data_IF_957912606336
#
_entry.id   IF_957912606336
#
_cell.length_a   1.000
_cell.length_b   1.000
_cell.length_c   1.000
_cell.angle_alpha   90.00
_cell.angle_beta   90.00
_cell.angle_gamma   90.00
#
_symmetry.space_group_name_H-M   'P 1'
#
loop_
_entity.id
_entity.type
_entity.pdbx_description
1 polymer ?
#
# COMPACT_ATOMS: atom_id res chain seq x y z
N UNK A 1 19.38 2.47 16.67
CA UNK A 1 19.83 3.09 15.07
C UNK A 1 20.25 2.43 14.79
N UNK A 2 19.13 2.11 13.03
CA UNK A 2 19.56 0.59 12.14
C UNK A 2 19.88 1.01 10.91
N UNK A 3 20.18 2.68 10.85
CA UNK A 3 20.59 2.32 9.04
C UNK A 3 22.39 3.21 9.34
N UNK A 4 23.07 2.11 10.27
CA UNK A 4 24.17 2.51 10.40
C UNK A 4 24.74 4.27 10.19
N UNK A 5 24.43 5.04 9.90
CA UNK A 5 24.24 6.55 9.91
C UNK A 5 24.77 7.07 11.08
N UNK A 6 26.02 6.96 11.88
CA UNK A 6 27.00 8.02 12.76
C UNK A 6 25.88 9.59 13.18
N UNK A 7 25.49 9.29 14.18
CA UNK A 7 24.60 10.82 14.33
C UNK A 7 25.81 11.73 14.43
N UNK A 8 26.14 12.31 13.71
CA UNK A 8 27.71 13.13 13.47
C UNK A 8 26.54 14.39 12.97
N UNK A 9 27.36 15.47 14.13
CA UNK A 9 26.85 16.91 13.98
C UNK A 9 28.44 17.63 13.35
N UNK A 10 28.42 18.17 12.09
CA UNK A 10 29.40 19.03 11.60
C UNK A 10 29.04 21.00 12.50
N UNK A 11 30.43 21.05 13.48
CA UNK A 11 30.11 22.64 13.97
C UNK A 11 31.49 23.39 12.69
N UNK A 12 31.31 24.08 12.30
CA UNK A 12 31.98 25.19 11.08
C UNK A 12 32.56 26.37 12.08
N UNK A 13 33.23 26.22 12.81
CA UNK A 13 34.14 27.47 13.17
C UNK A 13 35.07 27.81 12.77
N UNK A 14 35.24 29.02 12.66
CA UNK A 14 36.42 30.18 12.12
C UNK A 14 37.67 29.83 13.02
N UNK A 15 37.62 30.32 14.29
CA UNK A 15 38.16 29.70 15.35
C UNK A 15 37.49 29.43 16.85
N UNK A 16 38.59 29.10 18.00
CA UNK A 16 38.19 28.24 18.68
C UNK A 16 37.03 28.93 19.59
N UNK A 17 37.04 30.23 19.79
CA UNK A 17 35.73 30.90 20.37
C UNK A 17 34.16 30.47 19.83
N UNK A 18 34.00 30.60 18.39
CA UNK A 18 32.70 30.35 17.78
C UNK A 18 32.84 28.65 18.21
N UNK A 19 33.98 28.02 17.87
CA UNK A 19 33.73 26.48 18.13
C UNK A 19 33.37 26.18 19.15
N UNK A 20 33.72 27.22 20.48
CA UNK A 20 33.36 26.67 21.90
C UNK A 20 31.71 27.15 21.95
N UNK A 21 31.48 28.19 21.37
CA UNK A 21 29.82 28.31 21.72
C UNK A 21 29.04 28.18 20.89
N UNK A 22 29.66 27.29 19.56
CA UNK A 22 28.93 26.49 18.89
C UNK A 22 28.29 24.89 19.82
N UNK A 23 29.67 24.55 20.30
CA UNK A 23 29.21 23.64 21.05
C UNK A 23 28.60 23.68 22.07
N UNK A 24 28.42 24.78 22.88
CA UNK A 24 28.10 24.90 23.63
C UNK A 24 26.57 25.04 23.46
N UNK A 25 26.33 25.26 22.29
CA UNK A 25 24.89 25.83 21.87
C UNK A 25 24.01 24.44 21.44
N UNK A 26 24.73 23.52 20.83
CA UNK A 26 24.39 22.01 20.57
C UNK A 26 24.33 21.17 21.55
N UNK A 27 25.41 20.99 22.66
CA UNK A 27 25.12 20.17 23.73
C UNK A 27 24.25 20.56 24.71
N UNK A 28 23.57 21.87 25.01
CA UNK A 28 22.73 22.19 25.55
C UNK A 28 21.36 21.85 25.07
N UNK A 29 21.42 21.93 23.77
CA UNK A 29 19.93 21.91 23.10
C UNK A 29 19.97 20.39 22.97
N UNK A 30 20.74 19.20 23.30
CA UNK A 30 20.98 18.06 22.92
C UNK A 30 20.22 17.66 24.65
N UNK A 31 21.15 18.10 25.67
CA UNK A 31 20.51 17.95 26.83
C UNK A 31 19.00 18.18 27.41
N UNK A 32 18.79 19.32 27.16
CA UNK A 32 17.49 20.13 27.36
C UNK A 32 16.78 19.07 26.80
N UNK A 33 16.78 18.51 25.32
CA UNK A 33 15.70 17.70 24.54
C UNK A 33 15.47 16.68 25.29
N UNK A 34 16.42 15.58 25.71
CA UNK A 34 16.52 14.29 26.50
C UNK A 34 16.06 14.71 27.56
N UNK A 35 16.32 15.81 28.54
CA UNK A 35 15.37 16.06 29.51
C UNK A 35 13.97 16.07 29.61
N UNK A 36 13.23 16.60 28.30
CA UNK A 36 12.34 16.98 28.26
C UNK A 36 11.69 15.45 27.63
N UNK A 37 12.17 14.46 27.35
CA UNK A 37 12.00 13.21 26.86
C UNK A 37 11.90 12.31 28.56
N UNK A 38 12.31 12.65 28.69
CA UNK A 38 12.88 11.82 30.37
C UNK A 38 11.46 11.82 31.02
N UNK A 39 11.36 13.43 30.98
CA UNK A 39 10.00 13.79 31.95
C UNK A 39 8.70 13.47 31.76
N UNK A 40 8.51 13.50 30.42
CA UNK A 40 7.34 13.00 29.29
C UNK A 40 7.57 11.81 29.76
N UNK A 41 8.40 10.79 29.45
CA UNK A 41 8.47 9.29 29.82
C UNK A 41 8.12 8.99 31.02
N UNK A 42 8.57 9.84 31.99
CA UNK A 42 8.11 9.60 33.44
C UNK A 42 6.87 9.88 33.92
N UNK A 43 5.89 10.69 33.24
CA UNK A 43 4.62 11.34 33.63
C UNK A 43 3.74 10.45 32.56
N UNK A 44 4.63 9.15 31.68
CA UNK A 44 3.86 7.77 31.60
C UNK A 44 3.09 8.47 29.53
N UNK A 45 3.71 9.43 29.39
CA UNK A 45 3.50 9.87 28.27
C UNK A 45 4.29 9.34 26.80
N UNK A 46 3.41 8.67 25.82
CA UNK A 46 4.14 8.49 24.65
C UNK A 46 4.59 9.50 23.61
N UNK A 47 6.19 9.81 23.58
CA UNK A 47 6.67 10.82 23.11
C UNK A 47 6.06 10.76 21.42
N UNK A 48 5.65 11.61 20.57
CA UNK A 48 5.82 11.77 19.41
C UNK A 48 6.75 10.77 18.73
N UNK A 49 6.56 9.94 17.21
CA UNK A 49 7.28 9.63 16.44
C UNK A 49 8.17 10.76 15.60
N UNK A 50 9.23 10.75 15.58
CA UNK A 50 9.61 11.74 15.32
C UNK A 50 9.82 11.67 13.52
N UNK A 51 9.51 12.69 12.49
CA UNK A 51 9.54 12.52 11.43
C UNK A 51 11.28 11.75 10.89
N UNK A 52 10.95 11.04 10.18
CA UNK A 52 11.80 10.01 9.74
C UNK A 52 12.28 10.44 8.02
N UNK A 53 12.12 11.83 7.65
CA UNK A 53 12.30 12.45 6.54
C UNK A 53 13.60 12.82 5.85
N UNK A 54 13.98 12.53 4.89
CA UNK A 54 15.20 12.51 4.57
C UNK A 54 16.01 13.94 4.95
N UNK A 55 17.41 13.90 5.65
CA UNK A 55 18.00 15.15 6.08
C UNK A 55 17.81 16.47 5.36
N UNK A 56 17.29 17.61 5.99
CA UNK A 56 17.18 18.63 5.15
C UNK A 56 18.44 19.07 4.71
N UNK A 57 18.50 19.14 3.16
CA UNK A 57 19.46 19.76 2.66
C UNK A 57 20.32 20.94 3.12
N UNK A 58 19.59 21.94 3.91
CA UNK A 58 20.76 22.64 4.77
C UNK A 58 19.92 23.16 6.42
N UNK A 59 20.67 22.24 6.95
CA UNK A 59 20.05 21.97 8.50
C UNK A 59 21.21 22.90 9.28
N UNK A 60 20.86 23.34 10.44
CA UNK A 60 21.91 23.85 11.19
C UNK A 60 22.35 23.33 12.07
N UNK A 61 23.85 23.00 12.70
CA UNK A 61 24.08 22.40 13.65
C UNK A 61 23.14 21.97 15.29
N UNK A 62 22.27 23.20 15.63
CA UNK A 62 21.55 23.31 16.14
C UNK A 62 19.85 21.98 16.17
N UNK A 63 19.69 22.32 14.98
CA UNK A 63 18.08 21.49 14.16
C UNK A 63 18.90 20.75 14.09
N UNK A 64 20.21 19.88 14.07
CA UNK A 64 20.42 18.58 13.57
C UNK A 64 20.83 18.27 15.21
N UNK A 65 20.84 18.65 16.29
CA UNK A 65 21.15 18.35 17.45
C UNK A 65 19.52 18.23 18.25
N UNK A 66 18.70 18.57 18.46
CA UNK A 66 17.21 18.66 18.11
C UNK A 66 16.74 17.36 17.39
N UNK A 67 17.15 17.15 16.55
CA UNK A 67 16.49 16.34 15.30
C UNK A 67 17.06 15.26 15.76
N UNK A 68 18.38 14.74 15.93
CA UNK A 68 18.54 13.39 16.69
C UNK A 68 18.71 13.27 18.02
N UNK A 69 18.43 14.27 18.73
CA UNK A 69 18.00 14.14 20.34
C UNK A 69 16.68 13.22 20.38
N UNK A 70 16.12 14.06 19.29
CA UNK A 70 14.10 13.22 19.46
C UNK A 70 14.48 11.79 18.65
N UNK A 71 14.90 11.26 17.56
CA UNK A 71 15.06 10.18 17.27
C UNK A 71 16.12 9.21 18.39
N UNK A 72 16.40 9.64 18.98
CA UNK A 72 17.41 9.05 20.21
C UNK A 72 16.82 8.75 21.37
N UNK A 73 15.83 9.83 22.15
CA UNK A 73 14.91 9.80 23.06
C UNK A 73 13.86 8.74 22.92
N UNK A 74 13.27 9.20 21.27
CA UNK A 74 12.42 8.12 21.11
C UNK A 74 12.77 6.82 21.05
N UNK A 75 13.88 6.51 20.34
CA UNK A 75 14.28 4.92 20.40
C UNK A 75 14.33 4.86 21.79
N UNK A 76 15.26 5.06 22.52
CA UNK A 76 15.35 5.22 24.52
C UNK A 76 14.11 4.28 25.01
N UNK A 77 12.95 5.12 24.64
CA UNK A 77 11.54 5.09 25.23
C UNK A 77 10.76 4.09 25.04
N UNK A 78 10.97 3.79 23.60
CA UNK A 78 10.70 2.06 23.03
C UNK A 78 11.69 1.31 23.80
N UNK A 79 12.88 1.32 23.34
CA UNK A 79 13.96 0.11 24.00
C UNK A 79 12.98 0.02 26.09
N UNK A 80 12.95 1.21 26.27
CA UNK A 80 12.46 0.99 28.18
C UNK A 80 11.33 0.33 28.01
N UNK A 81 10.70 0.79 27.52
CA UNK A 81 8.84 0.03 27.21
C UNK A 81 8.93 -0.87 27.02
N UNK A 82 9.74 -1.52 26.09
CA UNK A 82 9.47 -2.82 25.55
C UNK A 82 10.64 -3.68 26.50
N UNK A 83 11.74 -3.78 27.30
CA UNK A 83 12.36 -4.29 28.62
C UNK A 83 11.36 -4.28 29.67
N UNK A 84 10.76 -3.19 29.64
CA UNK A 84 9.44 -3.28 30.84
C UNK A 84 8.18 -4.54 30.47
N UNK A 85 7.70 -4.37 29.12
CA UNK A 85 6.99 -4.85 28.81
C UNK A 85 7.25 -6.45 27.90
N UNK A 86 8.59 -6.98 28.40
CA UNK A 86 8.96 -7.76 27.76
C UNK A 86 8.82 -8.43 26.22
N UNK A 87 8.50 -7.26 25.50
CA UNK A 87 8.61 -7.56 24.16
C UNK A 87 9.63 -6.82 23.49
N UNK A 88 10.17 -7.00 22.63
CA UNK A 88 11.19 -6.65 21.65
C UNK A 88 10.59 -6.77 20.50
N UNK A 89 11.25 -5.29 19.76
CA UNK A 89 10.45 -5.14 18.13
C UNK A 89 11.06 -5.80 17.66
N UNK A 90 10.50 -6.16 16.49
CA UNK A 90 10.62 -7.23 15.21
C UNK A 90 12.06 -7.31 14.87
N UNK A 91 13.05 -8.17 14.66
CA UNK A 91 14.47 -7.74 13.95
C UNK A 91 13.79 -7.41 12.33
N UNK A 92 14.15 -6.22 11.82
CA UNK A 92 14.45 -6.21 10.50
C UNK A 92 15.46 -6.69 10.22
N UNK A 93 15.15 -7.85 9.79
CA UNK A 93 16.14 -8.64 8.30
C UNK A 93 16.20 -8.00 6.52
N UNK A 94 17.52 -7.57 6.46
CA UNK A 94 17.76 -7.26 5.39
C UNK A 94 17.79 -8.41 4.14
N UNK A 95 17.28 -8.49 3.28
CA UNK A 95 17.63 -9.84 2.03
C UNK A 95 17.69 -8.71 1.01
N UNK A 96 18.09 -9.63 0.04
CA UNK A 96 18.88 -9.37 -1.43
C UNK A 96 18.16 -10.55 -2.41
N UNK A 97 16.98 -10.18 -2.98
CA UNK A 97 16.84 -11.21 -3.81
C UNK A 97 16.76 -10.63 -5.31
N UNK A 98 17.35 -11.30 -6.15
CA UNK A 98 17.74 -11.62 -7.82
C UNK A 98 15.76 -11.40 -8.40
N UNK A 99 15.90 -10.42 -9.32
CA UNK A 99 14.79 -10.20 -10.23
C UNK A 99 14.17 -11.05 -11.26
N UNK A 100 15.34 -11.76 -11.23
CA UNK A 100 15.20 -12.95 -12.37
C UNK A 100 15.71 -14.45 -12.30
N UNK A 101 15.19 -15.61 -12.04
CA UNK A 101 15.63 -17.16 -12.01
C UNK A 101 16.85 -17.13 -12.79
N UNK A 102 18.33 -17.08 -11.85
CA UNK A 102 19.14 -17.53 -11.89
C UNK A 102 19.20 -18.47 -13.06
N UNK A 103 19.41 -19.81 -12.88
CA UNK A 103 19.07 -21.17 -12.92
C UNK A 103 18.64 -20.71 -14.59
N UNK A 104 17.08 -20.62 -14.83
CA UNK A 104 16.72 -19.90 -15.71
C UNK A 104 17.65 -19.61 -16.95
N UNK A 105 18.31 -18.76 -16.47
CA UNK A 105 19.81 -17.77 -17.35
C UNK A 105 20.24 -18.31 -17.45
N UNK A 106 20.88 -19.24 -16.64
CA UNK A 106 22.71 -20.05 -16.79
C UNK A 106 21.95 -21.17 -17.98
N UNK A 107 20.88 -22.02 -18.29
CA UNK A 107 20.37 -22.93 -19.15
C UNK A 107 19.83 -22.75 -19.85
N UNK A 108 19.32 -20.87 -20.01
CA UNK A 108 18.84 -20.31 -21.84
C UNK A 108 19.87 -18.87 -21.89
N UNK A 109 20.56 -18.38 -21.77
CA UNK A 109 20.99 -17.15 -21.64
C UNK A 109 20.72 -16.29 -22.99
N UNK A 110 20.30 -17.04 -24.07
CA UNK A 110 19.44 -16.13 -24.83
C UNK A 110 18.03 -15.85 -24.91
N UNK A 111 17.43 -16.40 -24.03
CA UNK A 111 16.14 -16.54 -23.81
C UNK A 111 15.17 -15.34 -22.98
N UNK A 112 13.98 -14.97 -22.86
CA UNK A 112 13.88 -14.12 -22.45
C UNK A 112 13.91 -14.07 -20.49
N UNK A 113 14.59 -13.13 -19.87
CA UNK A 113 14.48 -13.61 -18.29
C UNK A 113 13.09 -13.69 -17.91
N UNK A 114 13.07 -14.89 -16.98
CA UNK A 114 12.11 -15.26 -15.69
C UNK A 114 11.83 -14.36 -14.85
N UNK A 115 11.13 -13.92 -14.65
CA UNK A 115 11.21 -13.22 -12.95
C UNK A 115 11.06 -14.25 -12.07
N UNK A 116 11.85 -13.72 -10.46
CA UNK A 116 12.41 -15.16 -9.83
C UNK A 116 10.54 -14.50 -8.78
N UNK A 117 10.08 -13.69 -8.84
CA UNK A 117 9.08 -13.07 -7.62
C UNK A 117 8.15 -12.37 -8.53
N UNK A 118 6.50 -12.17 -8.17
CA UNK A 118 5.56 -11.69 -8.89
C UNK A 118 5.01 -10.64 -7.54
N UNK A 119 4.57 -9.59 -7.85
CA UNK A 119 4.13 -9.03 -6.92
C UNK A 119 2.35 -9.25 -7.07
N UNK A 120 2.09 -9.90 -5.23
CA UNK A 120 0.42 -10.09 -5.49
C UNK A 120 0.23 -9.06 -4.31
N UNK A 121 -1.24 -8.71 -3.94
CA UNK A 121 -1.75 -7.72 -3.20
C UNK A 121 -2.66 -8.81 -2.40
N UNK A 122 -2.31 -9.08 -0.85
CA UNK A 122 -3.06 -9.21 0.03
C UNK A 122 -4.50 -9.18 0.23
N UNK A 123 -5.77 -10.17 0.10
CA UNK A 123 -6.78 -9.86 0.13
C UNK A 123 -7.37 -10.51 0.99
N UNK A 124 -8.33 -10.28 2.12
CA UNK A 124 -8.74 -11.33 2.94
C UNK A 124 -10.09 -11.89 2.51
N UNK A 125 -10.60 -13.10 2.74
CA UNK A 125 -11.94 -13.65 2.33
C UNK A 125 -12.60 -12.84 2.31
N UNK A 126 -12.95 -11.90 3.00
CA UNK A 126 -14.42 -11.05 2.68
C UNK A 126 -13.97 -10.04 2.10
N UNK A 127 -12.90 -9.57 1.93
CA UNK A 127 -12.68 -8.72 0.70
C UNK A 127 -12.50 -9.23 -0.93
N UNK A 128 -12.13 -10.30 -1.02
CA UNK A 128 -12.58 -11.32 -2.27
C UNK A 128 -13.49 -11.86 -2.45
N UNK A 129 -14.95 -12.47 -1.29
CA UNK A 129 -16.24 -12.61 -1.56
C UNK A 129 -16.89 -11.12 -2.08
N UNK A 130 -16.81 -10.15 -1.41
CA UNK A 130 -17.26 -9.29 -1.69
C UNK A 130 -16.85 -8.83 -3.39
N UNK A 131 -15.70 -8.85 -3.45
CA UNK A 131 -15.39 -8.51 -5.00
C UNK A 131 -15.84 -9.48 -5.95
N UNK A 132 -15.88 -10.63 -5.73
CA UNK A 132 -16.82 -11.46 -6.66
C UNK A 132 -17.95 -11.41 -6.92
N UNK A 133 -18.91 -11.14 -5.68
CA UNK A 133 -20.26 -10.60 -5.38
C UNK A 133 -20.40 -9.51 -6.58
N UNK A 134 -19.80 -8.17 -6.31
CA UNK A 134 -19.99 -7.26 -7.57
C UNK A 134 -19.53 -6.79 -8.32
N UNK A 135 -18.32 -7.90 -9.27
CA UNK A 135 -18.00 -8.32 -10.37
C UNK A 135 -19.48 -9.14 -10.73
N UNK A 136 -19.90 -10.17 -10.33
CA UNK A 136 -20.98 -11.01 -10.69
C UNK A 136 -22.37 -10.06 -10.77
N UNK A 137 -22.54 -9.54 -9.92
CA UNK A 137 -23.66 -8.56 -9.94
C UNK A 137 -23.54 -7.85 -11.41
N UNK A 138 -22.71 -7.06 -11.97
CA UNK A 138 -22.09 -6.39 -13.08
C UNK A 138 -22.32 -7.13 -14.21
N UNK A 139 -22.06 -7.97 -14.01
CA UNK A 139 -22.29 -9.18 -15.24
C UNK A 139 -23.41 -9.49 -15.93
N UNK A 140 -23.86 -9.76 -14.96
CA UNK A 140 -25.52 -10.64 -14.66
C UNK A 140 -26.10 -9.27 -15.23
N UNK A 141 -26.31 -8.37 -15.22
CA UNK A 141 -26.71 -7.13 -15.53
C UNK A 141 -26.63 -6.26 -16.64
N UNK A 142 -25.51 -6.85 -16.90
CA UNK A 142 -25.24 -6.14 -18.37
C UNK A 142 -25.31 -7.14 -19.13
N UNK A 143 -25.40 -8.77 -19.17
CA UNK A 143 -25.77 -9.97 -19.91
C UNK A 143 -27.22 -9.86 -20.02
N UNK A 144 -28.14 -9.76 -18.79
CA UNK A 144 -29.65 -9.63 -19.33
C UNK A 144 -30.10 -7.99 -20.26
N UNK A 145 -28.83 -7.09 -19.89
CA UNK A 145 -29.67 -5.66 -20.92
C UNK A 145 -29.07 -5.96 -22.41
N UNK A 146 -27.57 -7.04 -22.58
CA UNK A 146 -27.38 -7.26 -24.13
C UNK A 146 -28.32 -7.91 -24.81
N UNK A 147 -28.60 -8.80 -23.80
CA UNK A 147 -29.90 -10.21 -24.72
C UNK A 147 -31.31 -9.66 -24.90
N UNK A 148 -31.34 -8.46 -24.77
CA UNK A 148 -32.57 -7.74 -24.90
C UNK A 148 -32.27 -6.81 -26.30
N UNK A 149 -31.37 -6.92 -27.05
CA UNK A 149 -30.97 -6.34 -28.09
C UNK A 149 -31.54 -4.64 -28.31
N UNK A 150 -31.57 -4.08 -27.24
CA UNK A 150 -32.02 -2.99 -27.14
C UNK A 150 -31.24 -1.90 -28.36
N UNK A 151 -31.16 -1.35 -29.12
CA UNK A 151 -30.34 -0.79 -29.53
C UNK A 151 -29.51 0.61 -29.23
N UNK A 152 -30.23 1.07 -28.06
CA UNK A 152 -29.89 1.65 -26.56
C UNK A 152 -28.84 1.13 -25.50
N UNK A 153 -28.54 0.18 -25.57
CA UNK A 153 -27.97 -0.85 -24.44
C UNK A 153 -26.99 -0.29 -24.09
N UNK A 154 -26.76 0.88 -23.01
CA UNK A 154 -25.47 1.29 -22.70
C UNK A 154 -25.27 0.86 -21.69
N UNK A 155 -23.81 -0.35 -21.77
CA UNK A 155 -23.00 -1.16 -20.69
C UNK A 155 -22.53 -0.48 -19.89
N UNK A 156 -21.93 0.47 -20.03
CA UNK A 156 -20.93 1.26 -19.33
C UNK A 156 -21.92 1.93 -18.12
N UNK A 157 -23.11 2.34 -18.59
CA UNK A 157 -23.91 3.35 -17.32
C UNK A 157 -24.30 1.90 -16.75
N UNK A 158 -24.41 1.16 -17.25
CA UNK A 158 -25.51 -0.65 -16.12
C UNK A 158 -24.20 -1.35 -15.38
N UNK A 159 -22.98 -0.66 -15.59
CA UNK A 159 -21.57 -1.23 -15.23
C UNK A 159 -21.79 -0.48 -14.01
N UNK A 160 -21.78 1.38 -14.57
CA UNK A 160 -21.59 2.08 -13.23
C UNK A 160 -22.64 2.39 -12.26
N UNK A 161 -23.65 1.83 -12.89
CA UNK A 161 -24.99 1.67 -11.92
C UNK A 161 -25.29 0.80 -10.50
N UNK A 162 -25.04 -0.47 -11.46
CA UNK A 162 -24.52 -1.99 -10.44
C UNK A 162 -23.15 -1.51 -9.35
N UNK A 163 -22.55 -0.69 -9.93
CA UNK A 163 -21.08 -0.32 -9.31
C UNK A 163 -21.44 0.65 -8.41
N UNK A 164 -22.28 1.86 -8.11
CA UNK A 164 -22.57 2.49 -7.39
C UNK A 164 -23.69 2.58 -6.20
N UNK A 165 -24.45 1.39 -6.82
CA UNK A 165 -25.50 0.85 -5.31
C UNK A 165 -24.60 -0.11 -4.67
N UNK A 166 -23.86 -0.54 -4.95
CA UNK A 166 -22.89 -1.47 -4.04
C UNK A 166 -21.41 -0.86 -3.40
N UNK A 167 -21.09 0.44 -3.73
CA UNK A 167 -20.43 1.59 -2.60
C UNK A 167 -20.78 1.92 -1.86
N UNK A 168 -20.03 2.17 -0.79
CA UNK A 168 -20.10 2.65 0.75
C UNK A 168 -20.72 4.44 0.74
N UNK A 169 -20.54 4.70 -0.81
CA UNK A 169 -20.69 6.17 -1.55
C UNK A 169 -21.29 6.65 -2.36
N UNK A 170 -22.74 6.41 -2.68
CA UNK A 170 -23.43 6.81 -3.56
C UNK A 170 -23.52 7.69 -3.84
N UNK A 171 -22.84 8.92 -3.48
CA UNK A 171 -23.10 10.21 -4.00
C UNK A 171 -21.75 10.79 -4.42
N UNK A 172 -20.95 10.52 -4.50
CA UNK A 172 -19.79 10.37 -5.40
C UNK A 172 -19.62 10.08 -7.05
N UNK A 173 -20.46 9.00 -7.03
CA UNK A 173 -21.08 8.57 -8.73
C UNK A 173 -21.43 10.00 -9.45
N UNK A 174 -22.31 10.18 -8.57
CA UNK A 174 -23.11 11.53 -9.33
C UNK A 174 -22.50 13.15 -9.70
N UNK A 175 -21.93 12.54 -8.94
CA UNK A 175 -20.14 14.44 -9.22
C UNK A 175 -19.92 14.65 -10.32
N UNK A 176 -19.48 13.41 -11.08
CA UNK A 176 -18.63 13.77 -12.38
C UNK A 176 -18.57 12.20 -13.37
N UNK A 177 -19.76 12.32 -14.18
CA UNK A 177 -20.17 11.60 -15.27
C UNK A 177 -19.31 10.92 -16.22
N UNK A 178 -18.44 11.01 -16.20
CA UNK A 178 -17.05 10.68 -17.26
C UNK A 178 -16.15 9.88 -16.30
N UNK A 179 -16.42 10.24 -14.72
CA UNK A 179 -15.04 9.46 -14.29
C UNK A 179 -14.75 8.03 -14.45
N UNK A 180 -13.70 7.43 -14.30
CA UNK A 180 -13.78 6.14 -14.25
C UNK A 180 -14.35 5.49 -13.40
N UNK A 181 -14.12 4.17 -13.62
CA UNK A 181 -14.85 3.29 -12.49
C UNK A 181 -14.34 3.04 -10.92
N UNK A 182 -13.15 2.68 -11.33
CA UNK A 182 -11.72 3.55 -10.00
C UNK A 182 -12.26 4.70 -9.32
N UNK A 183 -12.30 6.10 -9.81
CA UNK A 183 -12.66 7.30 -9.20
C UNK A 183 -13.73 7.41 -8.53
N UNK A 184 -14.71 6.57 -9.27
CA UNK A 184 -16.25 6.67 -8.90
C UNK A 184 -16.54 5.98 -7.55
N UNK A 185 -15.36 5.23 -6.55
CA UNK A 185 -15.48 4.60 -5.69
C UNK A 185 -16.08 3.24 -5.46
N UNK A 186 -16.62 2.37 -7.00
CA UNK A 186 -16.73 1.19 -6.72
C UNK A 186 -15.61 0.20 -6.15
N UNK A 187 -14.57 0.91 -6.12
CA UNK A 187 -13.16 -0.01 -5.50
C UNK A 187 -13.25 -0.40 -4.01
N UNK A 188 -12.64 -1.34 -3.09
CA UNK A 188 -12.57 -1.45 -2.22
C UNK A 188 -11.34 -0.70 -1.98
N UNK A 189 -11.11 0.20 -0.82
CA UNK A 189 -10.43 0.84 -0.56
C UNK A 189 -9.07 0.31 -0.39
N UNK A 190 -8.86 -1.03 -0.41
CA UNK A 190 -7.62 -2.11 -0.48
C UNK A 190 -6.81 -1.70 -1.47
N UNK A 191 -7.72 -1.43 -2.81
CA UNK A 191 -6.74 -1.12 -3.99
C UNK A 191 -6.19 0.24 -4.46
N UNK A 192 -6.93 1.30 -3.27
CA UNK A 192 -6.53 2.39 -3.81
C UNK A 192 -4.85 2.56 -3.10
N UNK A 193 -4.39 3.70 -3.63
CA UNK A 193 -2.88 3.76 -3.78
C UNK A 193 -1.82 2.97 -4.02
N UNK A 194 -2.36 1.77 -4.49
CA UNK A 194 -1.46 0.88 -5.55
C UNK A 194 -1.17 0.81 -6.38
N UNK A 195 0.09 1.49 -7.15
CA UNK A 195 0.75 1.41 -8.08
C UNK A 195 0.20 0.60 -9.49
N UNK A 196 -0.95 0.09 -9.18
CA UNK A 196 -1.81 -0.76 -10.34
C UNK A 196 -2.33 0.02 -11.40
N UNK A 197 -2.67 0.02 -12.39
CA UNK A 197 -3.46 0.19 -13.49
C UNK A 197 -4.40 -0.99 -13.78
N UNK A 198 -5.87 -0.66 -13.26
CA UNK A 198 -7.08 -1.70 -13.83
C UNK A 198 -6.98 -1.64 -14.93
N UNK A 199 -7.16 -2.27 -16.22
CA UNK A 199 -7.88 -2.27 -17.38
C UNK A 199 -9.52 -2.16 -17.03
N UNK A 200 -10.25 -3.12 -16.12
CA UNK A 200 -11.33 -2.62 -16.23
C UNK A 200 -12.18 -1.59 -15.85
N UNK A 201 -11.52 -1.38 -14.26
CA UNK A 201 -12.15 0.36 -13.79
C UNK A 201 -11.21 1.30 -14.13
N UNK A 202 -10.41 1.11 -15.31
CA UNK A 202 -9.95 2.64 -15.67
C UNK A 202 -11.07 2.58 -16.93
N UNK A 203 -11.27 1.67 -17.49
CA UNK A 203 -12.47 2.09 -18.45
C UNK A 203 -13.78 2.85 -18.84
N UNK A 204 -13.32 3.91 -19.72
CA UNK A 204 -14.49 5.08 -19.41
C UNK A 204 -15.53 4.71 -20.94
N UNK A 205 -16.60 5.71 -20.44
CA UNK A 205 -17.75 4.96 -21.56
C UNK A 205 -17.39 5.44 -22.79
N UNK A 206 -16.72 6.32 -23.55
CA UNK A 206 -16.04 6.36 -24.87
C UNK A 206 -15.03 5.42 -25.16
N UNK A 207 -14.30 4.88 -24.01
CA UNK A 207 -13.42 3.60 -24.72
C UNK A 207 -14.61 2.31 -24.97
N UNK A 208 -15.74 2.12 -23.74
CA UNK A 208 -16.59 0.79 -24.59
C UNK A 208 -17.38 1.07 -25.80
N UNK A 209 -17.48 2.34 -26.09
CA UNK A 209 -18.45 2.30 -27.13
C UNK A 209 -17.81 2.61 -28.25
N UNK A 210 -16.30 2.84 -28.31
CA UNK A 210 -15.16 2.79 -29.64
C UNK A 210 -14.85 1.54 -29.94
N UNK A 211 -15.46 0.46 -28.61
CA UNK A 211 -14.72 -0.91 -29.20
C UNK A 211 -15.59 -2.01 -30.05
N UNK A 212 -15.39 -2.74 -30.64
CA UNK A 212 -16.32 -3.45 -31.43
C UNK A 212 -16.59 -4.75 -30.88
N UNK A 213 -17.41 -5.34 -31.44
CA UNK A 213 -17.95 -6.50 -30.44
C UNK A 213 -17.65 -7.63 -30.02
N UNK A 214 -16.26 -7.75 -30.75
CA UNK A 214 -15.78 -8.66 -30.23
C UNK A 214 -14.69 -8.43 -29.08
N UNK A 215 -14.28 -7.26 -29.46
CA UNK A 215 -13.77 -6.86 -27.62
C UNK A 215 -14.82 -6.19 -26.92
N UNK A 216 -16.09 -6.36 -26.66
CA UNK A 216 -16.38 -6.57 -26.26
C UNK A 216 -17.06 -7.64 -25.56
N UNK A 217 -16.74 -8.67 -26.46
CA UNK A 217 -17.18 -10.25 -25.74
C UNK A 217 -15.81 -10.56 -24.96
N UNK A 218 -14.83 -10.26 -25.74
CA UNK A 218 -13.48 -10.40 -24.76
C UNK A 218 -13.24 -9.77 -23.71
N UNK A 219 -13.87 -8.70 -23.00
CA UNK A 219 -13.72 -7.98 -22.04
C UNK A 219 -14.75 -9.26 -20.83
N UNK A 220 -16.39 -9.18 -21.08
CA UNK A 220 -16.82 -9.43 -20.55
C UNK A 220 -16.26 -11.07 -20.14
N UNK A 221 -15.80 -11.65 -21.15
CA UNK A 221 -14.85 -13.14 -20.76
C UNK A 221 -13.85 -13.44 -19.98
N UNK A 222 -12.84 -12.20 -20.00
CA UNK A 222 -12.24 -11.78 -19.11
C UNK A 222 -12.59 -11.49 -17.46
N UNK A 223 -13.92 -10.93 -17.39
CA UNK A 223 -14.51 -10.57 -16.27
C UNK A 223 -15.01 -12.11 -15.46
N UNK A 224 -15.90 -12.98 -16.33
CA UNK A 224 -15.93 -13.92 -16.00
C UNK A 224 -14.70 -14.97 -15.61
N UNK A 225 -13.84 -14.66 -16.20
CA UNK A 225 -12.90 -15.73 -15.79
C UNK A 225 -12.11 -15.12 -14.39
N UNK A 226 -11.65 -14.01 -14.29
CA UNK A 226 -11.92 -13.48 -13.00
C UNK A 226 -13.10 -13.81 -11.76
N UNK A 227 -13.88 -13.99 -12.53
CA UNK A 227 -15.33 -14.40 -11.02
C UNK A 227 -14.81 -15.97 -10.70
N UNK A 228 -14.43 -16.85 -11.58
CA UNK A 228 -14.17 -18.26 -11.79
C UNK A 228 -12.86 -18.10 -10.96
N UNK A 229 -11.83 -17.53 -11.02
CA UNK A 229 -10.47 -17.86 -10.65
C UNK A 229 -10.74 -17.47 -8.66
N UNK A 230 -11.61 -16.39 -8.61
CA UNK A 230 -12.25 -16.03 -7.24
C UNK A 230 -13.02 -17.16 -6.63
N UNK A 231 -13.66 -17.82 -7.29
CA UNK A 231 -14.39 -19.07 -6.83
C UNK A 231 -13.20 -20.08 -6.32
N UNK A 232 -12.52 -20.41 -7.29
CA UNK A 232 -11.25 -21.14 -6.78
C UNK A 232 -10.22 -20.79 -5.55
N UNK A 233 -10.00 -19.50 -5.74
CA UNK A 233 -9.58 -19.13 -4.14
C UNK A 233 -9.91 -19.58 -3.28
N UNK A 234 -11.71 -19.07 -3.50
CA UNK A 234 -12.25 -19.01 -2.11
C UNK A 234 -12.17 -20.20 -1.54
N UNK A 235 -12.24 -21.63 -2.43
CA UNK A 235 -12.38 -23.10 -2.65
C UNK A 235 -11.12 -23.55 -1.47
N UNK A 236 -9.38 -22.89 -1.80
CA UNK A 236 -8.23 -23.13 -1.63
C UNK A 236 -7.79 -22.99 -0.63
N UNK A 237 -8.17 -24.01 0.53
CA UNK A 237 -8.00 -23.65 1.89
C UNK A 237 -6.64 -23.85 2.22
N UNK A 238 -5.96 -24.38 1.22
CA UNK A 238 -4.20 -24.69 1.79
C UNK A 238 -3.56 -23.19 1.12
N UNK A 239 -4.14 -22.29 0.88
CA UNK A 239 -3.59 -21.20 0.67
C UNK A 239 -3.61 -20.08 1.52
N UNK A 240 -4.57 -19.99 2.29
CA UNK A 240 -5.44 -19.29 3.05
C UNK A 240 -3.89 -18.69 4.44
N UNK A 241 -3.72 -17.48 4.40
CA UNK A 241 -2.80 -17.07 5.96
C UNK A 241 -3.12 -16.14 6.54
N UNK A 242 -3.24 -16.67 8.02
CA UNK A 242 -4.13 -16.21 9.18
C UNK A 242 -3.25 -14.73 9.71
N UNK A 243 -2.04 -14.86 9.73
CA UNK A 243 -1.12 -14.07 10.54
C UNK A 243 -0.81 -13.85 11.63
N UNK A 244 -1.39 -14.90 12.42
CA UNK A 244 -1.90 -15.09 13.96
C UNK A 244 -3.52 -14.41 13.75
N UNK A 245 -4.27 -14.08 13.19
CA UNK A 245 -5.93 -14.33 13.30
C UNK A 245 -6.57 -15.59 13.38
N UNK A 246 -7.06 -15.56 14.61
CA UNK A 246 -8.20 -16.97 14.66
C UNK A 246 -9.48 -17.29 13.71
N UNK A 247 -9.61 -15.62 12.90
CA UNK A 247 -10.38 -15.58 12.28
C UNK A 247 -10.57 -16.03 11.04
N UNK A 248 -11.29 -17.12 10.52
CA UNK A 248 -10.76 -17.80 9.13
C UNK A 248 -11.51 -16.69 8.44
N UNK A 249 -12.39 -15.44 8.11
CA UNK A 249 -12.50 -14.58 7.37
C UNK A 249 -11.48 -13.25 7.41
N UNK A 250 -10.60 -13.11 8.00
CA UNK A 250 -9.49 -12.56 8.16
C UNK A 250 -8.25 -13.30 7.83
N UNK A 251 -8.15 -14.22 7.33
CA UNK A 251 -7.06 -14.67 6.53
C UNK A 251 -6.96 -14.18 5.39
N UNK A 252 -6.04 -14.28 4.51
CA UNK A 252 -5.31 -13.54 3.35
C UNK A 252 -4.89 -14.42 2.63
N UNK A 253 -5.75 -14.38 1.30
CA UNK A 253 -5.04 -15.11 0.45
C UNK A 253 -4.21 -13.78 -0.62
N UNK A 254 -2.78 -14.56 -1.75
CA UNK A 254 -1.87 -14.23 -2.68
C UNK A 254 -2.62 -14.04 -3.72
N UNK A 255 -2.88 -12.59 -4.09
CA UNK A 255 -4.09 -12.61 -5.16
C UNK A 255 -2.82 -11.67 -6.38
N UNK A 256 -2.09 -12.60 -7.21
CA UNK A 256 -1.41 -11.81 -8.49
C UNK A 256 -2.10 -10.25 -9.01
N UNK A 257 -1.52 -9.77 -9.33
CA UNK A 257 -1.90 -8.19 -10.02
C UNK A 257 -2.50 -8.18 -11.16
N UNK A 258 -2.43 -9.17 -12.00
CA UNK A 258 -2.83 -9.61 -13.19
C UNK A 258 -4.18 -10.18 -12.77
N UNK A 259 -4.52 -11.21 -11.75
CA UNK A 259 -5.58 -11.35 -11.29
C UNK A 259 -6.49 -10.08 -10.36
N UNK A 260 -6.15 -9.08 -10.55
CA UNK A 260 -7.06 -7.86 -10.15
C UNK A 260 -7.76 -7.69 -11.41
N UNK A 261 -9.04 -6.98 -10.78
CA UNK A 261 -9.85 -6.15 -11.77
C UNK A 261 -9.54 -5.64 -12.85
#
# INVERSE_FOLDING_TARGET
MSNGRTGYIDIHATDPAEGTRQFEIVGRTMASTYRQMLESTAAGEMLQKPEMAPEPKKETPEQKAKRLAAITGYAMQLQFLGDKQQTAAPSVKRAWIADTDLAALEAQPNEAPVPAVYPAVLLTKTQLSQLRRQLKSIITTAEEAFLQDNANFNFYEQLVSAAAQMSRDPTKFSTDPNANLAKKGVLLEVLDGLPYKSRILGMQKDDWVNMSTGEQQEFIKRLKGLIARYDEYDRDSAHWEGFGSNNPNEWVYRVPLSMLP
#
